data_IF_772207032344
#
_entry.id   IF_772207032344
#
_cell.length_a   1.000
_cell.length_b   1.000
_cell.length_c   1.000
_cell.angle_alpha   90.00
_cell.angle_beta   90.00
_cell.angle_gamma   90.00
#
_symmetry.space_group_name_H-M   'P 1'
#
loop_
_entity.id
_entity.type
_entity.pdbx_description
1 polymer ?
#
# COMPACT_ATOMS: atom_id res chain seq x y z
N UNK A 1 -106.09 -31.39 -27.88
CA UNK A 1 -106.69 -33.01 -28.09
C UNK A 1 -105.84 -33.95 -27.40
N UNK A 2 -106.06 -34.45 -26.25
CA UNK A 2 -106.20 -35.68 -25.68
C UNK A 2 -106.60 -37.14 -27.33
N UNK A 3 -106.16 -38.55 -27.28
CA UNK A 3 -105.80 -39.43 -26.66
C UNK A 3 -104.53 -39.95 -26.23
N UNK A 4 -103.48 -40.71 -25.22
CA UNK A 4 -104.12 -41.83 -24.53
C UNK A 4 -103.57 -43.19 -25.12
N UNK A 5 -103.17 -44.16 -24.18
CA UNK A 5 -103.31 -45.65 -24.23
C UNK A 5 -101.56 -46.10 -24.71
N UNK A 6 -100.80 -46.68 -23.57
CA UNK A 6 -100.81 -47.82 -23.15
C UNK A 6 -101.32 -49.13 -23.60
N UNK A 7 -100.02 -49.57 -23.92
CA UNK A 7 -99.85 -51.24 -24.12
C UNK A 7 -98.38 -51.36 -24.04
N UNK A 8 -97.91 -52.38 -23.43
CA UNK A 8 -96.82 -53.46 -23.14
C UNK A 8 -95.46 -52.79 -22.97
N UNK A 9 -95.99 -52.77 -21.14
CA UNK A 9 -94.37 -53.01 -20.26
C UNK A 9 -94.71 -54.81 -19.97
N UNK A 10 -94.54 -55.48 -21.11
CA UNK A 10 -93.76 -56.42 -21.44
C UNK A 10 -92.52 -57.33 -22.14
N UNK A 11 -92.05 -56.40 -22.93
CA UNK A 11 -90.77 -56.71 -23.93
C UNK A 11 -89.85 -55.90 -23.25
N UNK A 12 -89.63 -55.24 -21.72
CA UNK A 12 -88.41 -54.98 -21.01
C UNK A 12 -88.07 -55.99 -20.52
N UNK A 13 -88.65 -56.68 -20.22
CA UNK A 13 -88.05 -57.77 -18.90
C UNK A 13 -87.74 -59.02 -19.51
N UNK A 14 -87.20 -59.35 -21.01
CA UNK A 14 -86.89 -60.47 -21.92
C UNK A 14 -85.33 -59.78 -22.54
N UNK A 15 -85.26 -58.99 -22.23
CA UNK A 15 -83.81 -58.66 -23.20
C UNK A 15 -82.69 -57.91 -21.60
N UNK A 16 -82.98 -57.94 -20.49
CA UNK A 16 -81.92 -58.15 -19.36
C UNK A 16 -81.65 -59.08 -19.07
N UNK A 17 -81.82 -60.17 -19.22
CA UNK A 17 -80.83 -61.53 -18.47
C UNK A 17 -80.53 -62.01 -19.61
N UNK A 18 -79.90 -61.88 -21.04
CA UNK A 18 -78.90 -62.13 -21.29
C UNK A 18 -77.36 -61.18 -20.87
N UNK A 19 -76.54 -61.60 -19.91
CA UNK A 19 -75.35 -61.73 -20.62
C UNK A 19 -74.53 -60.74 -20.61
N UNK A 20 -74.33 -59.37 -19.69
CA UNK A 20 -73.10 -59.98 -18.40
C UNK A 20 -72.10 -60.79 -19.46
N UNK A 21 -71.14 -60.48 -20.73
CA UNK A 21 -69.74 -60.50 -20.52
C UNK A 21 -69.47 -60.52 -21.89
N UNK A 22 -69.47 -58.95 -22.18
CA UNK A 22 -69.15 -58.21 -23.04
C UNK A 22 -67.79 -56.84 -22.62
N UNK A 23 -67.05 -57.16 -21.88
CA UNK A 23 -65.71 -56.42 -21.83
C UNK A 23 -65.29 -56.80 -23.21
N UNK A 24 -65.78 -56.10 -24.22
CA UNK A 24 -64.63 -56.28 -25.36
C UNK A 24 -63.47 -55.62 -24.78
N UNK A 25 -62.63 -56.13 -24.84
CA UNK A 25 -61.06 -55.80 -25.30
C UNK A 25 -61.40 -56.35 -26.37
N UNK A 26 -61.35 -55.17 -26.78
CA UNK A 26 -60.82 -55.02 -28.20
C UNK A 26 -59.80 -55.84 -28.16
N UNK A 27 -59.40 -56.97 -28.59
CA UNK A 27 -58.50 -57.52 -29.08
C UNK A 27 -57.76 -57.06 -30.17
N UNK A 28 -56.96 -56.05 -29.86
CA UNK A 28 -56.33 -55.15 -30.83
C UNK A 28 -55.54 -56.43 -31.55
N UNK A 29 -55.80 -56.86 -32.64
CA UNK A 29 -55.67 -58.20 -33.42
C UNK A 29 -54.06 -57.13 -34.05
N UNK A 30 -52.82 -57.64 -33.84
CA UNK A 30 -52.32 -57.05 -33.95
C UNK A 30 -51.31 -57.38 -35.51
N UNK A 31 -52.16 -56.69 -36.29
CA UNK A 31 -51.43 -57.09 -37.55
C UNK A 31 -50.42 -56.43 -38.19
N UNK A 32 -48.85 -57.48 -37.75
CA UNK A 32 -47.71 -57.35 -38.18
C UNK A 32 -48.18 -56.55 -39.32
N UNK A 33 -47.07 -55.05 -39.65
CA UNK A 33 -47.09 -54.80 -41.02
C UNK A 33 -46.19 -55.17 -41.93
N UNK A 34 -45.20 -56.64 -41.09
CA UNK A 34 -44.41 -57.34 -41.95
C UNK A 34 -44.57 -58.98 -41.43
N UNK A 35 -44.83 -59.07 -43.21
CA UNK A 35 -44.71 -60.58 -43.68
C UNK A 35 -43.75 -61.64 -42.99
N UNK A 36 -44.03 -62.40 -41.47
CA UNK A 36 -42.77 -63.35 -41.55
C UNK A 36 -42.81 -63.97 -42.23
N UNK A 37 -41.56 -64.40 -42.85
CA UNK A 37 -41.29 -65.54 -43.95
C UNK A 37 -39.75 -66.04 -44.08
N UNK A 38 -39.77 -67.19 -44.31
CA UNK A 38 -38.28 -68.07 -44.30
C UNK A 38 -37.23 -66.45 -45.22
N UNK A 39 -37.94 -66.00 -45.99
CA UNK A 39 -37.24 -64.93 -46.76
C UNK A 39 -36.68 -63.69 -45.60
N UNK A 40 -37.68 -63.37 -44.84
CA UNK A 40 -37.39 -62.30 -44.05
C UNK A 40 -36.47 -62.57 -42.73
N UNK A 41 -36.85 -64.02 -42.08
CA UNK A 41 -35.72 -64.46 -41.32
C UNK A 41 -34.07 -64.52 -41.57
N UNK A 42 -34.32 -64.76 -43.34
CA UNK A 42 -32.56 -65.24 -44.11
C UNK A 42 -32.30 -63.39 -44.28
N UNK A 43 -33.00 -62.83 -44.46
CA UNK A 43 -32.67 -61.19 -43.72
C UNK A 43 -31.94 -61.17 -43.04
N UNK A 44 -32.65 -61.15 -41.68
CA UNK A 44 -32.49 -60.68 -40.26
C UNK A 44 -31.54 -61.17 -39.38
N UNK A 45 -31.71 -62.73 -39.46
CA UNK A 45 -30.95 -63.63 -39.15
C UNK A 45 -29.75 -64.77 -39.67
N UNK A 46 -28.30 -65.23 -39.20
CA UNK A 46 -27.07 -65.73 -39.80
C UNK A 46 -28.26 -67.14 -39.47
N UNK A 47 -27.69 -67.78 -40.90
CA UNK A 47 -28.18 -69.41 -40.70
C UNK A 47 -27.44 -69.76 -41.92
N UNK A 48 -26.52 -70.70 -41.63
CA UNK A 48 -25.85 -71.53 -42.67
C UNK A 48 -26.60 -72.78 -43.32
N UNK A 49 -27.65 -72.79 -42.71
CA UNK A 49 -28.56 -73.95 -43.31
C UNK A 49 -30.29 -73.37 -43.25
N UNK A 50 -31.23 -74.38 -43.52
CA UNK A 50 -32.39 -73.92 -43.68
C UNK A 50 -33.01 -72.94 -42.89
N UNK A 51 -33.83 -71.77 -43.13
CA UNK A 51 -33.70 -70.77 -42.47
C UNK A 51 -35.63 -71.67 -42.02
N UNK A 52 -36.33 -71.31 -40.90
CA UNK A 52 -38.03 -71.20 -40.99
C UNK A 52 -38.14 -70.12 -39.88
N UNK A 53 -39.53 -70.05 -39.97
CA UNK A 53 -40.37 -69.13 -38.94
C UNK A 53 -41.30 -69.90 -38.62
N UNK A 54 -41.03 -69.75 -36.76
CA UNK A 54 -41.84 -70.44 -36.20
C UNK A 54 -43.15 -69.70 -35.94
N UNK A 55 -44.43 -69.98 -35.99
CA UNK A 55 -45.49 -69.22 -35.81
C UNK A 55 -46.01 -69.41 -34.41
N UNK A 56 -45.89 -70.73 -33.71
CA UNK A 56 -46.11 -70.68 -32.03
C UNK A 56 -45.09 -70.35 -31.48
N UNK A 57 -43.83 -70.37 -31.64
CA UNK A 57 -42.68 -69.65 -30.84
C UNK A 57 -42.44 -68.09 -31.30
N UNK A 58 -43.10 -67.55 -32.51
CA UNK A 58 -43.20 -66.09 -32.54
C UNK A 58 -41.34 -65.97 -33.28
N UNK A 59 -41.22 -66.77 -33.20
CA UNK A 59 -39.32 -66.29 -33.87
C UNK A 59 -38.77 -67.47 -35.16
N UNK A 60 -37.41 -66.69 -35.69
CA UNK A 60 -36.75 -67.24 -36.31
C UNK A 60 -36.05 -68.37 -35.91
N UNK A 61 -35.93 -69.91 -36.55
CA UNK A 61 -35.61 -70.46 -36.41
C UNK A 61 -34.31 -71.60 -37.49
N UNK A 62 -32.97 -71.69 -37.02
CA UNK A 62 -31.80 -72.55 -37.98
C UNK A 62 -31.99 -73.81 -37.29
N UNK A 63 -32.35 -74.51 -38.38
CA UNK A 63 -32.13 -76.18 -37.93
C UNK A 63 -32.70 -76.64 -36.91
N UNK A 64 -34.07 -76.32 -37.08
CA UNK A 64 -34.98 -76.53 -35.37
C UNK A 64 -34.45 -75.54 -34.04
N UNK A 65 -33.41 -75.18 -33.86
CA UNK A 65 -33.22 -74.68 -33.01
C UNK A 65 -32.84 -72.46 -32.81
N UNK A 66 -32.91 -71.84 -32.14
CA UNK A 66 -32.98 -70.35 -32.45
C UNK A 66 -32.23 -70.19 -33.17
N UNK A 67 -32.85 -69.15 -34.19
CA UNK A 67 -31.32 -68.55 -35.28
C UNK A 67 -30.75 -67.47 -34.62
N UNK A 68 -29.59 -67.65 -34.83
CA UNK A 68 -29.37 -66.39 -34.59
C UNK A 68 -28.96 -64.85 -35.01
N UNK A 69 -29.33 -63.88 -34.36
CA UNK A 69 -29.26 -62.35 -34.72
C UNK A 69 -28.40 -62.26 -35.79
N UNK A 70 -28.31 -61.54 -36.56
CA UNK A 70 -27.35 -60.60 -37.61
C UNK A 70 -26.82 -59.74 -37.01
N UNK A 71 -25.50 -59.85 -36.10
CA UNK A 71 -25.03 -58.76 -35.65
C UNK A 71 -25.02 -57.15 -36.10
N UNK A 72 -26.00 -56.27 -36.36
CA UNK A 72 -25.99 -55.23 -37.18
C UNK A 72 -25.55 -53.87 -36.50
N UNK A 73 -25.38 -53.61 -35.12
CA UNK A 73 -24.99 -52.82 -34.27
C UNK A 73 -23.61 -52.73 -34.39
N UNK A 74 -22.51 -52.00 -34.89
CA UNK A 74 -20.81 -52.68 -34.22
C UNK A 74 -20.76 -51.62 -32.65
N UNK A 75 -20.27 -52.39 -32.10
CA UNK A 75 -19.91 -52.13 -30.78
C UNK A 75 -21.16 -52.23 -29.53
N UNK A 76 -22.44 -53.16 -30.48
CA UNK A 76 -23.30 -53.70 -29.40
C UNK A 76 -22.77 -55.36 -28.57
N UNK A 77 -23.55 -55.60 -27.12
CA UNK A 77 -23.07 -56.84 -26.81
C UNK A 77 -24.42 -57.61 -26.81
N UNK A 78 -25.53 -56.79 -26.60
CA UNK A 78 -26.82 -57.50 -26.06
C UNK A 78 -27.71 -56.78 -27.15
N UNK A 79 -28.69 -58.08 -27.95
CA UNK A 79 -29.71 -57.40 -28.95
C UNK A 79 -31.14 -57.88 -28.06
N UNK A 80 -32.17 -56.52 -27.90
CA UNK A 80 -33.76 -57.00 -28.28
C UNK A 80 -33.93 -57.62 -28.65
N UNK A 81 -33.87 -59.49 -28.47
CA UNK A 81 -34.42 -60.50 -29.34
C UNK A 81 -35.97 -60.43 -28.78
N UNK A 82 -36.65 -60.10 -28.57
CA UNK A 82 -38.41 -59.88 -28.46
C UNK A 82 -39.12 -60.06 -29.56
N UNK A 83 -39.90 -60.76 -30.06
CA UNK A 83 -40.93 -61.10 -31.11
C UNK A 83 -42.04 -61.06 -30.80
N UNK A 84 -42.09 -60.51 -29.27
CA UNK A 84 -43.47 -60.84 -28.48
C UNK A 84 -44.70 -59.82 -28.95
N UNK A 85 -45.87 -60.00 -29.27
CA UNK A 85 -46.94 -59.24 -29.88
C UNK A 85 -48.04 -59.12 -28.64
N UNK A 86 -47.28 -59.20 -27.66
CA UNK A 86 -47.81 -58.53 -26.50
C UNK A 86 -48.84 -57.12 -26.10
N UNK A 87 -48.27 -56.47 -26.90
CA UNK A 87 -48.81 -54.92 -27.00
C UNK A 87 -48.32 -53.82 -28.44
N UNK A 88 -49.21 -54.35 -29.52
CA UNK A 88 -49.03 -53.43 -30.59
C UNK A 88 -49.90 -51.76 -30.94
N UNK A 89 -50.62 -51.94 -29.85
CA UNK A 89 -51.47 -50.90 -29.57
C UNK A 89 -50.45 -49.84 -28.76
N UNK A 90 -49.27 -49.82 -28.42
CA UNK A 90 -48.00 -49.04 -28.22
C UNK A 90 -46.81 -48.71 -28.49
N UNK A 91 -46.46 -50.06 -29.49
CA UNK A 91 -45.44 -50.12 -30.19
C UNK A 91 -45.56 -51.28 -30.62
N UNK A 92 -45.11 -51.07 -32.36
CA UNK A 92 -44.69 -52.45 -33.55
C UNK A 92 -43.63 -52.64 -33.52
N UNK A 93 -43.10 -54.11 -32.56
CA UNK A 93 -42.04 -54.57 -32.40
C UNK A 93 -40.98 -55.49 -33.78
N UNK A 94 -42.65 -55.42 -34.98
CA UNK A 94 -41.98 -56.18 -36.19
C UNK A 94 -40.93 -55.45 -37.01
N UNK A 95 -40.19 -54.01 -36.84
CA UNK A 95 -39.15 -53.46 -37.01
C UNK A 95 -37.97 -53.27 -35.81
N UNK A 96 -38.22 -54.00 -34.68
CA UNK A 96 -37.05 -53.74 -33.57
C UNK A 96 -35.66 -54.70 -33.51
N UNK A 97 -36.24 -55.56 -33.97
CA UNK A 97 -35.18 -56.64 -33.70
C UNK A 97 -33.59 -56.49 -34.32
N UNK A 98 -33.15 -55.65 -34.66
CA UNK A 98 -31.87 -54.68 -34.61
C UNK A 98 -32.07 -53.44 -33.53
N UNK A 99 -32.27 -53.83 -32.43
CA UNK A 99 -31.90 -52.43 -31.54
C UNK A 99 -31.07 -53.18 -30.77
N UNK A 100 -29.76 -52.37 -30.10
CA UNK A 100 -28.74 -52.34 -29.13
C UNK A 100 -29.28 -52.67 -27.72
N UNK A 101 -29.77 -53.11 -26.62
CA UNK A 101 -29.73 -53.04 -25.28
C UNK A 101 -28.88 -52.65 -24.49
N UNK A 102 -27.81 -52.81 -24.86
CA UNK A 102 -26.13 -52.88 -23.99
C UNK A 102 -25.15 -52.77 -25.08
N UNK A 103 -24.52 -51.67 -25.17
CA UNK A 103 -23.34 -51.75 -25.92
C UNK A 103 -22.10 -51.90 -25.08
N UNK A 104 -20.71 -51.98 -25.84
CA UNK A 104 -19.58 -52.60 -25.45
C UNK A 104 -19.16 -51.07 -24.77
N UNK A 105 -18.33 -52.02 -23.39
CA UNK A 105 -17.17 -50.67 -22.36
C UNK A 105 -16.95 -49.32 -23.52
N UNK A 106 -17.15 -48.35 -22.93
CA UNK A 106 -16.76 -47.09 -23.44
C UNK A 106 -17.72 -46.53 -25.13
N UNK A 107 -18.91 -47.35 -24.92
CA UNK A 107 -19.95 -46.84 -25.67
C UNK A 107 -21.23 -47.10 -25.68
N UNK A 108 -22.39 -46.29 -25.48
CA UNK A 108 -23.66 -45.66 -25.21
C UNK A 108 -24.36 -45.85 -26.25
N UNK A 109 -25.53 -45.97 -25.91
CA UNK A 109 -26.81 -46.39 -26.65
C UNK A 109 -27.16 -44.66 -27.27
N UNK A 110 -27.30 -44.80 -28.24
CA UNK A 110 -27.23 -43.31 -29.20
C UNK A 110 -28.74 -43.05 -29.66
N UNK A 111 -29.40 -41.46 -29.29
CA UNK A 111 -30.75 -41.86 -29.71
C UNK A 111 -31.73 -42.94 -29.34
N UNK A 112 -31.49 -43.32 -27.98
CA UNK A 112 -32.43 -44.76 -27.29
C UNK A 112 -34.14 -44.44 -27.09
N UNK A 113 -34.88 -45.47 -27.30
CA UNK A 113 -36.27 -45.57 -27.20
C UNK A 113 -36.39 -45.84 -25.97
N UNK A 114 -37.43 -45.81 -24.81
CA UNK A 114 -38.14 -46.41 -23.88
C UNK A 114 -38.81 -47.27 -24.09
N UNK A 115 -38.85 -48.38 -23.88
CA UNK A 115 -39.59 -49.64 -23.71
C UNK A 115 -39.59 -50.57 -22.88
N UNK A 116 -40.97 -50.52 -22.07
CA UNK A 116 -40.93 -51.16 -20.51
C UNK A 116 -39.84 -50.75 -19.53
N UNK A 117 -39.31 -49.11 -19.46
CA UNK A 117 -38.64 -48.79 -18.66
C UNK A 117 -37.29 -49.49 -18.99
N UNK A 118 -37.07 -50.43 -20.18
CA UNK A 118 -35.63 -50.22 -20.10
C UNK A 118 -34.71 -49.47 -21.61
N UNK A 119 -34.11 -49.19 -21.90
CA UNK A 119 -33.67 -48.68 -23.43
C UNK A 119 -32.74 -49.25 -24.67
N UNK A 120 -33.23 -48.40 -25.38
CA UNK A 120 -32.97 -49.18 -26.87
C UNK A 120 -32.54 -48.22 -27.76
N UNK A 121 -31.80 -48.87 -28.50
CA UNK A 121 -31.14 -48.22 -29.51
C UNK A 121 -30.45 -48.62 -30.85
N UNK A 122 -30.20 -48.11 -32.21
CA UNK A 122 -30.28 -49.19 -33.55
C UNK A 122 -28.47 -48.41 -33.26
N UNK A 123 -28.03 -47.68 -32.60
CA UNK A 123 -26.54 -47.06 -32.42
C UNK A 123 -25.57 -47.25 -31.45
N UNK A 124 -24.38 -47.80 -31.41
CA UNK A 124 -23.75 -47.80 -30.34
C UNK A 124 -22.48 -46.39 -30.84
N UNK A 125 -22.43 -45.76 -30.10
CA UNK A 125 -21.45 -44.05 -30.31
C UNK A 125 -20.33 -44.44 -28.84
N UNK A 126 -19.24 -43.87 -29.07
CA UNK A 126 -18.77 -43.75 -28.11
C UNK A 126 -18.79 -42.93 -27.18
N UNK A 127 -18.70 -43.40 -25.47
CA UNK A 127 -19.26 -42.94 -24.57
C UNK A 127 -18.41 -41.03 -23.99
N UNK A 128 -19.34 -40.50 -24.76
CA UNK A 128 -18.27 -38.90 -24.00
C UNK A 128 -18.79 -38.72 -22.57
N UNK A 129 -17.63 -38.75 -21.86
CA UNK A 129 -17.87 -38.20 -19.85
C UNK A 129 -19.09 -37.48 -19.64
N UNK A 130 -19.77 -37.93 -18.73
CA UNK A 130 -20.64 -36.64 -18.28
C UNK A 130 -21.98 -36.81 -18.98
N UNK A 131 -21.90 -37.60 -20.27
CA UNK A 131 -23.03 -37.41 -20.93
C UNK A 131 -24.27 -37.94 -20.31
N UNK A 132 -25.77 -37.58 -20.51
CA UNK A 132 -26.71 -38.53 -20.31
C UNK A 132 -27.52 -38.79 -21.54
N UNK A 133 -27.27 -37.82 -22.62
CA UNK A 133 -28.28 -38.22 -23.90
C UNK A 133 -27.35 -38.20 -24.64
N UNK A 134 -26.68 -39.01 -24.99
CA UNK A 134 -26.31 -39.10 -26.75
C UNK A 134 -26.57 -39.04 -28.14
N UNK A 135 -26.40 -38.34 -29.18
CA UNK A 135 -27.45 -38.20 -30.50
C UNK A 135 -26.68 -39.78 -31.51
N UNK A 136 -27.26 -39.89 -32.44
CA UNK A 136 -26.30 -40.77 -33.63
C UNK A 136 -25.48 -40.14 -34.18
N UNK A 137 -24.89 -38.35 -34.24
CA UNK A 137 -24.01 -38.12 -34.94
C UNK A 137 -22.57 -38.06 -33.80
N UNK A 138 -23.33 -38.07 -32.81
CA UNK A 138 -22.09 -38.63 -31.45
C UNK A 138 -21.74 -37.21 -30.87
N UNK A 139 -22.87 -36.74 -30.61
CA UNK A 139 -22.85 -35.38 -30.14
C UNK A 139 -23.83 -36.09 -28.71
N UNK A 140 -23.79 -34.80 -27.99
CA UNK A 140 -24.16 -35.15 -26.14
C UNK A 140 -25.18 -33.83 -26.05
N UNK A 141 -26.48 -33.94 -26.10
CA UNK A 141 -27.94 -32.84 -25.52
C UNK A 141 -27.61 -32.70 -24.38
N UNK A 142 -27.16 -33.82 -23.72
CA UNK A 142 -28.11 -33.12 -22.04
C UNK A 142 -26.96 -34.10 -21.26
N UNK A 143 -26.41 -33.40 -20.28
CA UNK A 143 -25.24 -33.77 -19.09
C UNK A 143 -25.39 -34.22 -18.21
N UNK A 144 -24.81 -34.90 -17.12
CA UNK A 144 -25.31 -34.64 -15.49
C UNK A 144 -25.24 -33.73 -14.44
N UNK A 145 -25.72 -33.91 -14.28
CA UNK A 145 -26.01 -32.56 -12.92
C UNK A 145 -24.76 -31.81 -12.65
N UNK A 146 -24.25 -30.57 -12.29
CA UNK A 146 -23.40 -29.92 -12.62
C UNK A 146 -22.77 -30.14 -13.97
N UNK A 147 -22.72 -30.53 -14.96
CA UNK A 147 -22.14 -30.12 -16.23
C UNK A 147 -22.78 -29.92 -16.94
N UNK A 148 -22.57 -29.37 -18.62
CA UNK A 148 -23.33 -28.54 -19.47
C UNK A 148 -22.50 -28.92 -20.82
N UNK A 149 -23.20 -29.14 -21.80
CA UNK A 149 -22.80 -29.23 -23.37
C UNK A 149 -21.49 -28.34 -23.54
N UNK A 150 -20.89 -28.66 -24.68
CA UNK A 150 -20.13 -27.53 -25.00
C UNK A 150 -21.06 -27.13 -25.92
N UNK A 151 -20.54 -25.72 -26.50
CA UNK A 151 -21.35 -25.60 -27.91
C UNK A 151 -21.07 -26.40 -28.82
N UNK A 152 -20.17 -27.10 -29.59
CA UNK A 152 -19.76 -28.04 -30.59
C UNK A 152 -21.06 -29.57 -30.11
N UNK A 153 -21.15 -29.56 -28.71
CA UNK A 153 -21.92 -30.56 -28.02
C UNK A 153 -20.87 -32.16 -28.55
N UNK A 154 -19.91 -31.75 -28.55
CA UNK A 154 -18.78 -32.88 -28.36
C UNK A 154 -17.98 -33.51 -27.04
N UNK A 155 -18.88 -32.32 -25.72
CA UNK A 155 -18.28 -32.80 -24.59
C UNK A 155 -19.13 -32.28 -23.46
N UNK A 156 -18.83 -32.59 -22.08
CA UNK A 156 -19.70 -32.11 -20.65
C UNK A 156 -18.76 -31.58 -20.42
N UNK A 157 -19.06 -30.32 -20.13
CA UNK A 157 -17.74 -29.32 -19.52
C UNK A 157 -18.84 -28.96 -18.22
N UNK A 158 -17.77 -28.44 -16.83
CA UNK A 158 -18.12 -28.34 -15.74
C UNK A 158 -19.15 -27.13 -16.16
N UNK A 159 -19.99 -27.00 -14.86
CA UNK A 159 -20.68 -25.58 -15.02
C UNK A 159 -19.88 -24.93 -14.17
N UNK A 160 -19.49 -23.63 -15.17
CA UNK A 160 -18.54 -22.36 -14.61
C UNK A 160 -19.69 -21.35 -13.36
N UNK A 161 -19.75 -21.25 -12.64
CA UNK A 161 -20.46 -20.20 -11.55
C UNK A 161 -20.49 -18.83 -12.02
N UNK A 162 -21.36 -17.92 -12.53
CA UNK A 162 -20.68 -16.77 -13.27
C UNK A 162 -20.36 -16.48 -14.71
N UNK A 163 -20.47 -17.69 -15.47
CA UNK A 163 -20.55 -17.78 -17.12
C UNK A 163 -21.75 -17.65 -17.91
N UNK A 164 -21.49 -16.57 -18.78
CA UNK A 164 -22.74 -16.39 -19.61
C UNK A 164 -22.41 -16.97 -20.99
N UNK A 165 -21.52 -17.15 -21.21
CA UNK A 165 -20.90 -17.80 -22.70
C UNK A 165 -19.88 -18.79 -22.67
N UNK A 166 -19.57 -19.79 -22.97
CA UNK A 166 -18.63 -21.47 -22.96
C UNK A 166 -17.73 -20.91 -24.18
N UNK A 167 -16.61 -21.73 -24.07
CA UNK A 167 -15.63 -21.91 -25.40
C UNK A 167 -15.83 -23.49 -25.76
N UNK A 168 -15.44 -24.09 -27.17
CA UNK A 168 -15.31 -25.60 -27.56
C UNK A 168 -14.60 -26.57 -26.44
N UNK A 169 -13.85 -25.74 -25.66
CA UNK A 169 -12.75 -27.01 -24.43
C UNK A 169 -13.33 -26.50 -23.53
N UNK A 170 -14.53 -26.11 -23.53
CA UNK A 170 -15.59 -25.99 -21.91
C UNK A 170 -15.09 -24.89 -21.05
N UNK A 171 -13.94 -24.00 -21.42
CA UNK A 171 -13.24 -22.53 -20.77
C UNK A 171 -14.47 -21.92 -20.66
N UNK A 172 -14.73 -21.11 -19.67
CA UNK A 172 -15.45 -19.75 -19.96
C UNK A 172 -15.31 -18.91 -21.14
N UNK A 173 -15.80 -18.19 -21.81
CA UNK A 173 -15.77 -17.15 -23.08
C UNK A 173 -16.31 -16.25 -22.21
N UNK A 174 -17.09 -15.82 -21.87
CA UNK A 174 -17.49 -14.13 -21.20
C UNK A 174 -18.15 -14.84 -19.52
N UNK A 175 -18.21 -13.38 -18.94
CA UNK A 175 -19.08 -13.57 -17.93
C UNK A 175 -20.09 -12.59 -17.75
N UNK A 176 -21.02 -12.88 -16.80
CA UNK A 176 -21.87 -11.92 -16.20
C UNK A 176 -21.43 -10.81 -16.09
N UNK A 177 -22.43 -9.66 -15.80
CA UNK A 177 -21.87 -8.01 -15.74
C UNK A 177 -21.71 -8.32 -14.05
N UNK A 178 -20.10 -7.60 -13.77
CA UNK A 178 -20.07 -7.04 -12.27
C UNK A 178 -19.03 -8.53 -12.42
N UNK A 179 -19.00 -9.43 -12.66
CA UNK A 179 -17.62 -10.25 -12.95
C UNK A 179 -16.89 -10.66 -14.31
N UNK A 180 -15.71 -10.64 -14.12
CA UNK A 180 -14.50 -11.07 -14.25
C UNK A 180 -13.98 -12.45 -14.98
N UNK A 181 -12.98 -12.46 -16.40
CA UNK A 181 -12.87 -13.72 -16.39
C UNK A 181 -11.56 -14.18 -15.93
N UNK A 182 -11.16 -15.14 -15.32
CA UNK A 182 -10.01 -15.34 -14.66
C UNK A 182 -8.58 -15.97 -15.80
N UNK A 183 -7.35 -15.56 -15.39
CA UNK A 183 -6.91 -15.58 -16.27
C UNK A 183 -6.53 -17.24 -17.26
N UNK A 184 -7.04 -18.18 -16.13
CA UNK A 184 -7.03 -19.61 -17.21
C UNK A 184 -8.54 -19.69 -17.64
N UNK A 185 -9.80 -18.71 -17.76
CA UNK A 185 -10.32 -18.77 -18.06
C UNK A 185 -11.02 -20.05 -17.38
N UNK A 186 -11.15 -20.47 -16.39
CA UNK A 186 -11.99 -21.57 -15.61
C UNK A 186 -12.82 -20.95 -14.57
N UNK A 187 -12.73 -19.99 -14.41
CA UNK A 187 -13.79 -19.20 -12.97
C UNK A 187 -13.96 -17.94 -13.61
N UNK A 188 -14.91 -17.32 -13.60
CA UNK A 188 -15.40 -15.79 -13.65
C UNK A 188 -16.09 -15.32 -11.97
N UNK A 189 -14.76 -14.28 -11.58
CA UNK A 189 -15.15 -14.04 -10.15
C UNK A 189 -15.33 -12.79 -10.56
N UNK A 190 -15.09 -11.85 -9.17
CA UNK A 190 -15.73 -10.55 -8.92
C UNK A 190 -14.51 -10.18 -9.57
N UNK A 191 -15.37 -9.01 -10.27
CA UNK A 191 -14.56 -7.80 -10.87
C UNK A 191 -14.11 -6.84 -9.69
N UNK A 192 -12.97 -6.49 -9.74
CA UNK A 192 -11.84 -5.76 -8.87
C UNK A 192 -11.27 -4.34 -9.55
N UNK A 193 -11.95 -3.18 -9.57
CA UNK A 193 -11.87 -1.78 -9.78
C UNK A 193 -10.38 -1.52 -10.46
N UNK A 194 -9.92 -1.46 -11.36
CA UNK A 194 -8.52 -1.09 -11.41
C UNK A 194 -7.50 -2.28 -11.59
N UNK A 195 -7.96 -3.79 -11.48
CA UNK A 195 -7.73 -4.96 -11.92
C UNK A 195 -7.74 -5.42 -13.62
N UNK A 196 -5.85 -5.82 -14.11
CA UNK A 196 -6.26 -6.00 -15.79
C UNK A 196 -6.28 -7.28 -15.74
N UNK A 197 -6.21 -8.60 -14.36
CA UNK A 197 -6.03 -9.83 -14.57
C UNK A 197 -6.58 -10.18 -13.31
N UNK A 198 -7.20 -11.67 -13.40
CA UNK A 198 -7.69 -12.26 -12.10
C UNK A 198 -7.42 -13.40 -11.70
N UNK A 199 -7.01 -14.23 -10.50
CA UNK A 199 -6.87 -15.24 -10.13
C UNK A 199 -8.36 -16.14 -10.34
N UNK A 200 -7.82 -17.26 -10.20
CA UNK A 200 -9.29 -17.83 -10.27
C UNK A 200 -9.70 -17.91 -8.59
N UNK A 201 -9.32 -17.94 -7.70
CA UNK A 201 -9.53 -17.80 -6.36
C UNK A 201 -10.59 -16.13 -6.23
N UNK A 202 -10.39 -15.24 -7.33
CA UNK A 202 -11.72 -13.74 -7.23
C UNK A 202 -10.14 -13.33 -6.30
N UNK A 203 -8.89 -13.13 -6.62
CA UNK A 203 -7.78 -12.36 -6.30
C UNK A 203 -7.09 -11.56 -7.41
N UNK A 204 -6.39 -10.26 -7.49
CA UNK A 204 -5.77 -9.71 -8.31
C UNK A 204 -4.56 -10.46 -8.75
N UNK A 205 -4.49 -10.32 -10.06
CA UNK A 205 -3.28 -11.01 -10.18
C UNK A 205 -2.20 -9.64 -11.16
N UNK A 206 -3.00 -8.90 -11.77
CA UNK A 206 -2.07 -7.83 -12.19
C UNK A 206 -3.24 -6.67 -12.34
N UNK A 207 -2.16 -5.37 -11.81
CA UNK A 207 -3.41 -4.18 -11.76
C UNK A 207 -3.01 -3.33 -13.18
N UNK A 208 -4.02 -2.74 -13.22
CA UNK A 208 -3.53 -1.72 -13.98
C UNK A 208 -2.62 -0.33 -14.53
N UNK A 209 -2.14 -0.10 -15.44
CA UNK A 209 -1.23 1.02 -15.24
C UNK A 209 -0.80 2.22 -14.47
N UNK A 210 -0.14 2.54 -13.49
CA UNK A 210 -0.34 3.62 -12.35
C UNK A 210 -0.81 3.09 -10.87
N UNK A 211 -1.44 1.30 -10.94
CA UNK A 211 -1.78 0.95 -9.70
C UNK A 211 -0.86 0.02 -9.55
N UNK A 212 -0.68 -0.45 -7.81
CA UNK A 212 0.00 -1.25 -7.73
C UNK A 212 -0.89 -2.17 -6.57
N UNK A 213 -0.79 -3.72 -6.80
CA UNK A 213 -1.33 -4.75 -6.46
C UNK A 213 -1.47 -4.62 -4.39
N UNK A 214 -2.19 -4.37 -3.64
CA UNK A 214 -2.77 -4.49 -1.78
C UNK A 214 -1.72 -5.70 -1.62
N UNK A 215 -1.27 -5.87 -0.47
CA UNK A 215 -0.49 -6.86 0.06
C UNK A 215 -1.47 -8.66 0.09
N UNK A 216 -2.72 -7.89 0.50
CA UNK A 216 -3.80 -9.24 0.35
C UNK A 216 -4.20 -9.69 -1.24
N UNK A 217 -3.45 -8.92 -2.01
CA UNK A 217 -4.43 -9.11 -4.04
C UNK A 217 -5.63 -8.65 -3.98
N UNK A 218 -6.42 -8.07 -2.44
CA UNK A 218 -7.99 -7.88 -2.99
C UNK A 218 -8.31 -6.39 -3.83
N UNK A 219 -7.24 -5.66 -4.09
CA UNK A 219 -7.19 -4.63 -4.44
C UNK A 219 -6.03 -3.91 -5.29
N UNK A 220 -6.02 -2.97 -6.13
CA UNK A 220 -5.56 -2.28 -6.78
C UNK A 220 -5.73 -0.57 -6.45
N UNK A 221 -4.35 -0.41 -5.87
CA UNK A 221 -4.23 0.96 -5.40
C UNK A 221 -3.27 1.72 -6.15
N UNK A 222 -3.75 2.98 -6.01
CA UNK A 222 -2.62 4.09 -6.32
C UNK A 222 -1.23 3.76 -6.21
N UNK A 223 -0.51 3.80 -7.46
CA UNK A 223 0.95 3.55 -6.43
C UNK A 223 2.44 4.64 -6.16
N UNK A 224 2.24 4.26 -5.02
CA UNK A 224 3.19 5.12 -4.04
C UNK A 224 4.84 5.60 -4.28
N UNK A 225 5.12 6.23 -4.92
CA UNK A 225 6.83 6.34 -5.36
C UNK A 225 7.46 5.67 -4.06
N UNK A 226 8.63 4.87 -4.42
CA UNK A 226 9.55 4.31 -3.11
C UNK A 226 8.81 2.94 -2.30
N UNK A 227 7.63 2.79 -2.37
CA UNK A 227 6.86 2.08 -1.83
C UNK A 227 6.87 0.15 -1.83
N UNK A 228 7.28 -0.44 -1.25
CA UNK A 228 7.68 -2.21 -1.96
C UNK A 228 6.12 -2.60 -1.47
N UNK A 229 5.32 -2.12 -0.81
CA UNK A 229 4.02 -2.93 -0.46
C UNK A 229 2.89 -1.72 -0.19
N UNK A 230 1.82 -2.16 -0.24
CA UNK A 230 0.77 -1.52 -0.37
C UNK A 230 -0.32 -1.95 0.35
N UNK A 231 -0.72 -1.28 1.30
CA UNK A 231 -2.40 -1.75 2.77
C UNK A 231 -3.39 -1.56 1.31
N UNK A 232 -4.95 -1.81 1.35
CA UNK A 232 -6.11 -2.28 1.00
C UNK A 232 -6.97 -1.15 0.60
N UNK A 233 -6.04 0.36 1.83
CA UNK A 233 -6.77 1.44 1.20
C UNK A 233 -6.05 2.66 1.01
N UNK A 234 -4.85 1.72 0.26
CA UNK A 234 -3.93 3.03 -0.60
C UNK A 234 -2.47 3.26 0.01
N UNK A 235 -2.56 3.07 1.23
CA UNK A 235 -1.22 3.49 1.74
C UNK A 235 -0.17 2.40 2.06
N UNK A 236 1.05 3.25 2.05
CA UNK A 236 2.05 2.20 1.77
C UNK A 236 2.27 1.44 3.34
N UNK A 237 2.47 0.35 3.02
CA UNK A 237 2.72 -0.82 4.54
C UNK A 237 4.49 -0.35 4.52
N UNK A 238 5.16 -1.11 3.31
CA UNK A 238 6.76 -0.89 3.75
C UNK A 238 6.71 -0.25 2.50
N UNK A 239 8.14 0.36 3.04
CA UNK A 239 9.11 1.21 1.68
C UNK A 239 10.26 0.48 1.45
N UNK A 240 10.73 1.05 0.18
CA UNK A 240 12.05 0.18 -0.87
C UNK A 240 13.43 0.73 0.32
N UNK A 241 14.60 -0.17 0.17
CA UNK A 241 15.29 0.18 0.92
C UNK A 241 16.12 1.89 1.06
N UNK A 242 16.53 2.08 1.66
CA UNK A 242 16.83 3.87 2.05
C UNK A 242 15.73 4.33 2.22
N UNK A 243 14.35 4.01 2.05
CA UNK A 243 13.45 5.27 2.29
C UNK A 243 13.15 4.27 3.56
N UNK A 244 12.00 5.57 4.26
CA UNK A 244 10.92 5.86 5.71
C UNK A 244 9.99 6.19 5.15
N UNK A 245 8.99 5.25 5.83
CA UNK A 245 7.45 5.49 5.60
C UNK A 245 7.09 7.08 6.92
N UNK A 246 6.42 8.04 5.97
CA UNK A 246 5.75 9.06 6.40
C UNK A 246 4.36 8.63 7.42
N UNK A 247 4.50 9.76 8.53
CA UNK A 247 3.41 9.17 9.60
C UNK A 247 2.36 9.45 9.01
N UNK A 248 1.67 9.69 8.32
CA UNK A 248 0.40 9.75 7.47
C UNK A 248 0.12 8.54 6.43
N UNK A 249 1.55 7.37 6.43
CA UNK A 249 1.74 6.34 5.81
C UNK A 249 1.12 6.43 4.29
N UNK A 250 1.39 7.72 3.44
CA UNK A 250 1.02 7.68 2.23
C UNK A 250 2.22 8.44 1.59
N UNK A 251 3.48 8.37 1.84
CA UNK A 251 5.13 8.72 1.29
C UNK A 251 5.98 7.93 1.76
N UNK A 252 7.04 7.72 0.90
CA UNK A 252 8.24 6.54 1.16
C UNK A 252 9.47 8.08 0.93
N UNK A 253 9.76 8.18 1.94
CA UNK A 253 10.54 9.68 2.04
C UNK A 253 11.88 8.97 2.20
N UNK A 254 12.88 9.63 1.98
CA UNK A 254 14.40 9.47 1.86
C UNK A 254 15.01 9.03 3.78
N UNK A 255 15.41 8.10 3.86
CA UNK A 255 15.97 8.29 5.69
C UNK A 255 16.65 8.87 5.95
N UNK A 256 16.68 9.85 7.32
CA UNK A 256 17.53 10.75 7.65
C UNK A 256 18.02 9.79 9.08
N UNK A 257 19.15 10.08 9.08
CA UNK A 257 19.88 9.42 10.06
C UNK A 257 19.19 9.46 11.51
N UNK A 258 18.94 8.94 12.23
CA UNK A 258 18.53 9.04 13.71
C UNK A 258 17.13 9.92 14.05
N UNK A 259 16.70 10.22 12.60
CA UNK A 259 15.07 10.25 13.01
C UNK A 259 14.14 9.38 13.54
N UNK A 260 12.94 9.57 14.06
CA UNK A 260 12.46 8.75 14.77
C UNK A 260 10.76 8.39 14.29
N UNK A 261 10.62 9.42 13.20
CA UNK A 261 9.10 9.84 12.34
C UNK A 261 9.83 10.92 11.20
N UNK A 262 8.78 10.58 10.02
CA UNK A 262 9.18 11.49 9.14
C UNK A 262 7.69 11.92 8.69
N UNK A 263 8.08 13.69 7.94
CA UNK A 263 6.76 14.17 7.53
C UNK A 263 6.45 13.72 6.12
N UNK A 264 5.72 13.93 5.15
CA UNK A 264 5.46 13.09 3.64
C UNK A 264 6.20 14.20 2.69
N UNK A 265 6.48 15.42 3.33
CA UNK A 265 7.82 16.19 2.47
C UNK A 265 8.98 15.57 2.75
N UNK A 266 9.67 14.56 3.32
CA UNK A 266 10.58 14.10 3.44
C UNK A 266 11.49 15.32 4.86
N UNK A 267 11.18 15.63 5.36
CA UNK A 267 11.39 16.86 6.96
C UNK A 267 11.21 15.66 7.98
N UNK A 268 12.40 15.65 8.84
CA UNK A 268 12.26 14.75 10.04
C UNK A 268 11.61 15.17 10.90
N UNK A 269 9.96 14.91 11.73
CA UNK A 269 9.24 15.46 12.77
C UNK A 269 10.02 15.41 13.96
N UNK A 270 10.61 14.23 14.38
CA UNK A 270 10.81 14.14 15.85
C UNK A 270 12.54 13.13 15.39
N UNK A 271 13.09 13.73 16.48
CA UNK A 271 14.61 12.33 16.86
C UNK A 271 14.81 11.57 17.84
N UNK A 272 15.28 10.57 17.47
CA UNK A 272 16.12 9.59 18.56
C UNK A 272 16.31 9.91 19.83
N UNK A 273 16.11 9.51 21.15
CA UNK A 273 16.66 10.32 21.99
C UNK A 273 18.49 10.18 21.89
N UNK A 274 18.72 11.49 22.66
CA UNK A 274 19.94 12.15 22.75
C UNK A 274 20.10 12.78 21.59
N UNK A 275 19.33 13.05 20.67
CA UNK A 275 19.06 13.55 19.57
C UNK A 275 18.29 15.14 19.21
N UNK A 276 19.12 16.15 18.85
CA UNK A 276 18.12 17.31 18.29
C UNK A 276 17.82 17.73 16.93
N UNK A 277 17.13 18.07 16.90
CA UNK A 277 16.28 18.36 14.98
C UNK A 277 16.77 19.80 15.03
N UNK A 278 18.06 19.76 14.13
CA UNK A 278 18.14 20.63 12.82
C UNK A 278 17.19 22.08 12.43
N UNK A 279 17.05 23.03 12.70
CA UNK A 279 16.61 24.29 12.49
C UNK A 279 15.48 24.10 10.81
N UNK A 280 16.42 23.68 9.83
CA UNK A 280 15.84 23.39 8.77
C UNK A 280 14.52 21.75 8.67
N UNK A 281 14.79 21.16 9.61
CA UNK A 281 14.50 19.70 9.86
C UNK A 281 14.58 18.61 9.17
N UNK A 282 15.75 18.71 8.40
CA UNK A 282 16.62 17.96 7.17
C UNK A 282 17.58 17.19 8.08
N UNK A 283 18.02 17.32 9.52
CA UNK A 283 19.21 16.54 10.11
C UNK A 283 19.07 16.01 11.38
N UNK A 284 18.93 15.00 12.36
CA UNK A 284 18.91 14.66 13.44
C UNK A 284 20.58 15.10 14.17
N UNK A 285 20.93 16.48 14.97
CA UNK A 285 22.53 15.86 15.52
C UNK A 285 22.57 15.74 16.60
N UNK A 286 23.63 15.46 17.56
CA UNK A 286 23.52 15.45 19.03
C UNK A 286 23.23 16.72 19.90
N UNK A 287 22.57 16.26 20.70
CA UNK A 287 21.88 17.28 21.26
C UNK A 287 23.09 18.11 22.35
N UNK A 288 23.08 19.21 22.26
CA UNK A 288 24.09 20.20 22.78
C UNK A 288 23.30 20.57 24.07
N UNK A 289 23.55 20.58 25.37
CA UNK A 289 22.83 21.33 26.41
C UNK A 289 22.67 22.81 26.50
N UNK A 290 22.11 22.92 26.69
CA UNK A 290 21.89 24.74 26.96
C UNK A 290 21.45 25.08 25.38
N UNK A 291 21.71 24.28 24.43
CA UNK A 291 20.78 24.85 22.88
C UNK A 291 19.90 24.87 22.70
N UNK A 292 19.24 26.05 22.04
CA UNK A 292 17.75 25.98 21.67
C UNK A 292 17.38 25.73 20.40
N UNK A 293 18.54 25.97 19.09
CA UNK A 293 18.41 25.18 17.94
C UNK A 293 19.53 25.09 17.51
N UNK A 294 19.64 23.98 16.74
CA UNK A 294 20.76 23.28 16.18
C UNK A 294 20.60 23.57 14.69
N UNK A 295 21.65 23.67 13.91
CA UNK A 295 22.50 23.93 12.67
C UNK A 295 22.30 22.38 12.03
N UNK A 296 22.55 22.29 10.45
CA UNK A 296 22.60 20.95 10.35
C UNK A 296 23.81 20.55 10.37
N UNK A 297 25.33 21.34 10.44
CA UNK A 297 26.10 20.55 10.73
C UNK A 297 26.96 19.94 11.93
N UNK A 298 25.37 20.10 12.89
CA UNK A 298 25.08 19.54 14.51
C UNK A 298 26.16 21.02 15.92
N UNK A 299 26.67 22.15 15.31
CA UNK A 299 26.74 23.21 16.21
C UNK A 299 25.11 23.64 16.22
N UNK A 300 25.78 24.54 17.91
CA UNK A 300 24.42 25.23 18.08
C UNK A 300 24.47 26.09 17.28
N UNK A 301 23.46 26.50 16.80
CA UNK A 301 22.99 28.04 16.21
C UNK A 301 22.39 29.10 17.50
N UNK A 302 21.40 28.85 18.46
CA UNK A 302 20.71 30.06 19.63
C UNK A 302 20.62 28.83 20.92
N UNK A 303 21.80 29.67 21.69
CA UNK A 303 21.67 29.34 23.35
C UNK A 303 20.17 29.58 23.96
N UNK A 304 19.92 29.18 24.89
CA UNK A 304 19.10 29.31 25.86
C UNK A 304 19.01 30.10 26.22
N UNK A 305 17.96 30.83 27.01
CA UNK A 305 18.20 31.90 28.01
C UNK A 305 19.18 31.97 29.44
N UNK A 306 20.07 33.03 29.56
CA UNK A 306 20.72 32.45 30.74
C UNK A 306 22.35 32.13 30.05
N UNK A 307 22.61 31.63 28.67
CA UNK A 307 23.65 30.86 28.05
C UNK A 307 24.09 31.86 26.85
N UNK A 308 25.58 31.53 26.50
CA UNK A 308 25.91 32.15 25.18
C UNK A 308 26.30 31.08 24.30
N UNK A 309 26.40 31.05 23.47
CA UNK A 309 27.24 30.17 22.51
C UNK A 309 29.09 30.61 22.34
N UNK A 310 29.71 29.75 22.49
CA UNK A 310 31.19 29.69 22.50
C UNK A 310 31.57 30.07 21.03
N UNK A 311 32.84 30.40 20.60
CA UNK A 311 33.35 31.22 19.62
C UNK A 311 33.54 29.99 18.32
N UNK A 312 33.03 28.82 18.83
CA UNK A 312 33.69 27.54 17.62
C UNK A 312 32.50 26.56 17.86
N UNK A 313 30.88 27.53 18.28
CA UNK A 313 29.76 26.96 17.99
C UNK A 313 29.45 25.62 18.68
N UNK A 314 30.27 24.71 19.09
CA UNK A 314 29.93 23.60 19.72
C UNK A 314 29.34 23.92 21.29
N UNK A 315 28.96 24.51 22.30
CA UNK A 315 28.52 24.56 23.40
C UNK A 315 27.96 26.00 23.55
N UNK A 316 27.16 25.94 24.20
CA UNK A 316 26.49 26.43 25.40
C UNK A 316 26.71 27.27 26.80
N UNK A 317 27.32 27.81 27.20
CA UNK A 317 28.01 28.39 28.07
C UNK A 317 27.21 29.53 29.26
N UNK A 318 27.42 29.34 30.73
CA UNK A 318 26.67 30.34 31.52
C UNK A 318 26.89 31.86 30.84
N UNK A 319 26.23 33.21 30.79
CA UNK A 319 27.06 34.45 30.08
C UNK A 319 27.06 34.95 31.07
N UNK A 320 28.71 35.73 30.84
CA UNK A 320 29.22 36.26 31.35
C UNK A 320 28.96 38.13 31.44
N UNK A 321 28.61 38.92 31.97
CA UNK A 321 28.09 39.98 31.56
C UNK A 321 29.42 41.01 30.74
N UNK A 322 29.17 41.64 29.86
CA UNK A 322 29.86 42.13 28.52
C UNK A 322 31.04 41.51 28.17
N UNK A 323 30.90 40.17 28.05
CA UNK A 323 31.86 39.21 27.26
C UNK A 323 31.17 39.08 25.59
N UNK A 324 32.26 39.45 24.68
CA UNK A 324 31.83 39.41 23.48
C UNK A 324 31.82 38.31 22.86
N UNK A 325 32.92 37.11 23.58
CA UNK A 325 33.03 35.96 22.81
C UNK A 325 33.14 35.06 23.89
N UNK A 326 32.97 33.50 23.96
CA UNK A 326 33.46 32.82 24.94
C UNK A 326 33.80 31.74 24.48
N UNK A 327 34.74 31.46 24.87
CA UNK A 327 35.87 29.90 24.77
C UNK A 327 35.20 28.36 25.44
N UNK A 328 35.50 27.62 24.92
CA UNK A 328 34.95 26.42 25.34
C UNK A 328 34.50 25.59 26.80
N UNK A 329 35.46 26.04 27.63
CA UNK A 329 35.75 26.33 28.79
C UNK A 329 34.53 26.87 29.95
N UNK A 330 34.29 27.88 29.04
CA UNK A 330 32.74 29.30 29.54
C UNK A 330 33.54 30.26 29.90
N UNK A 331 35.03 30.25 29.94
CA UNK A 331 36.06 31.61 30.62
C UNK A 331 35.51 32.60 29.21
N UNK A 332 35.26 34.08 29.23
CA UNK A 332 35.51 35.19 28.82
C UNK A 332 37.34 35.13 27.67
N UNK A 333 36.58 34.72 26.41
CA UNK A 333 37.34 34.90 25.16
C UNK A 333 37.99 36.79 24.92
N UNK A 334 36.97 37.92 25.04
CA UNK A 334 37.05 38.78 24.63
C UNK A 334 35.74 39.31 25.35
N UNK A 335 36.39 40.77 25.66
CA UNK A 335 34.76 41.64 26.25
C UNK A 335 34.77 42.93 25.23
N UNK A 336 33.42 43.58 25.42
CA UNK A 336 32.80 44.37 24.61
C UNK A 336 33.37 45.53 24.78
N UNK A 337 33.81 46.23 23.82
CA UNK A 337 34.23 47.56 23.68
C UNK A 337 34.06 48.78 25.27
N UNK A 338 35.63 48.77 25.96
CA UNK A 338 35.81 49.57 26.92
C UNK A 338 35.84 48.50 28.21
N UNK A 339 36.08 47.26 27.85
CA UNK A 339 36.07 46.53 29.01
C UNK A 339 37.19 45.78 29.08
N UNK A 340 37.92 44.90 29.73
CA UNK A 340 38.82 44.04 29.74
C UNK A 340 38.95 42.42 30.62
N UNK A 341 39.38 41.52 30.03
CA UNK A 341 39.14 40.14 30.68
C UNK A 341 39.98 40.22 32.17
N UNK A 342 39.22 39.65 33.08
CA UNK A 342 39.97 39.65 34.29
C UNK A 342 40.88 38.67 33.91
N UNK A 343 41.81 38.80 34.95
CA UNK A 343 42.67 37.60 35.18
C UNK A 343 42.61 36.24 35.49
N UNK A 344 41.71 35.48 35.93
CA UNK A 344 40.85 34.29 35.89
C UNK A 344 40.14 34.39 34.58
N UNK A 345 40.03 35.27 33.68
CA UNK A 345 38.71 35.07 32.33
C UNK A 345 37.56 34.99 32.82
N UNK A 346 37.14 34.82 33.89
CA UNK A 346 35.34 34.65 34.36
C UNK A 346 34.29 35.93 34.58
N UNK A 347 35.34 36.82 34.29
CA UNK A 347 34.69 38.21 34.23
C UNK A 347 35.13 39.53 33.25
N UNK A 348 34.53 40.12 32.58
CA UNK A 348 34.91 41.78 32.04
C UNK A 348 34.66 42.69 32.58
N UNK A 349 35.20 43.26 33.09
CA UNK A 349 36.15 44.83 33.74
C UNK A 349 36.14 45.69 33.33
N UNK A 350 35.57 46.82 33.71
CA UNK A 350 35.53 47.89 33.27
C UNK A 350 37.63 48.57 33.13
N UNK A 351 37.60 49.19 31.49
CA UNK A 351 38.72 49.17 31.38
C UNK A 351 39.51 50.13 32.27
N UNK A 352 40.60 49.86 32.90
CA UNK A 352 41.76 51.49 33.74
C UNK A 352 42.90 51.48 32.77
N UNK A 353 43.01 52.34 32.46
CA UNK A 353 44.30 53.22 31.75
C UNK A 353 45.40 52.68 32.95
N UNK A 354 46.33 52.38 32.03
CA UNK A 354 47.36 52.14 32.66
C UNK A 354 47.45 50.75 33.23
N UNK A 355 46.28 49.87 33.18
CA UNK A 355 46.53 48.64 33.98
C UNK A 355 46.60 47.26 32.89
N UNK A 356 47.90 46.34 33.07
CA UNK A 356 48.37 45.59 32.61
C UNK A 356 47.28 44.11 32.68
N UNK A 357 46.96 44.20 33.59
CA UNK A 357 45.86 42.88 34.54
C UNK A 357 45.11 43.22 35.24
N UNK A 358 43.68 42.84 35.25
CA UNK A 358 43.02 43.16 36.36
C UNK A 358 42.34 41.85 36.91
N UNK A 359 41.72 41.89 38.28
CA UNK A 359 41.14 40.86 39.24
C UNK A 359 40.07 41.00 38.90
N UNK A 360 39.13 39.57 39.37
CA UNK A 360 37.53 40.05 38.62
C UNK A 360 36.86 40.69 39.79
N UNK A 361 37.01 41.46 40.33
CA UNK A 361 36.60 42.62 41.13
C UNK A 361 36.71 43.59 40.74
N UNK A 362 37.12 43.82 39.73
CA UNK A 362 37.69 44.85 38.41
C UNK A 362 38.78 46.23 39.12
N UNK A 363 39.08 45.66 40.31
CA UNK A 363 40.69 46.29 40.27
C UNK A 363 42.15 46.12 39.83
N UNK A 364 42.59 46.97 39.74
CA UNK A 364 43.84 46.74 38.76
C UNK A 364 44.58 45.68 39.62
N UNK A 365 45.21 44.98 39.07
CA UNK A 365 46.37 43.78 39.84
C UNK A 365 48.04 43.98 39.32
N UNK A 366 47.90 44.40 37.69
CA UNK A 366 49.09 44.46 37.34
C UNK A 366 49.48 45.89 36.75
N UNK A 367 50.31 47.06 36.80
CA UNK A 367 50.07 48.16 35.70
C UNK A 367 51.09 47.96 34.99
N UNK A 368 50.43 49.02 33.66
CA UNK A 368 51.56 48.73 32.66
C UNK A 368 52.70 49.58 33.07
N UNK A 369 53.77 49.64 32.32
CA UNK A 369 55.37 49.83 32.62
C UNK A 369 55.27 51.68 32.21
N UNK A 370 55.83 52.21 33.81
CA UNK A 370 55.81 53.85 33.83
C UNK A 370 54.75 54.03 34.94
N UNK A 371 53.90 53.00 35.58
CA UNK A 371 52.87 53.36 36.58
C UNK A 371 52.67 52.09 37.83
N UNK A 372 52.54 52.76 38.73
CA UNK A 372 52.57 51.95 40.31
C UNK A 372 51.30 51.88 40.58
N UNK A 373 50.86 50.68 41.35
CA UNK A 373 49.18 50.07 42.31
C UNK A 373 49.64 51.63 43.22
N UNK A 374 48.79 51.91 42.84
CA UNK A 374 47.87 52.87 44.56
C UNK A 374 48.19 51.83 45.79
N UNK A 375 49.00 51.85 46.94
CA UNK A 375 48.61 51.33 48.12
C UNK A 375 47.47 51.90 48.97
N UNK A 376 46.70 51.41 49.05
CA UNK A 376 45.66 51.95 50.54
C UNK A 376 44.53 52.09 50.09
N UNK A 377 43.44 51.51 50.77
CA UNK A 377 41.47 51.73 50.34
C UNK A 377 41.61 53.32 51.17
N UNK A 378 41.88 54.19 50.93
CA UNK A 378 40.97 55.74 52.00
C UNK A 378 41.50 56.87 50.85
N UNK A 379 40.63 57.48 50.12
CA UNK A 379 40.58 58.94 49.95
C UNK A 379 38.73 58.68 49.81
N UNK A 380 38.06 59.09 50.25
CA UNK A 380 36.73 59.87 51.28
C UNK A 380 37.37 61.25 49.94
N UNK A 381 37.23 61.73 49.02
CA UNK A 381 36.30 62.87 48.92
C UNK A 381 35.65 62.92 49.25
N UNK A 382 34.82 64.56 49.83
CA UNK A 382 33.30 64.99 49.74
C UNK A 382 32.83 65.26 49.09
N UNK A 383 31.80 64.57 48.32
CA UNK A 383 30.68 65.18 47.02
C UNK A 383 29.41 65.55 48.51
N UNK A 384 29.23 66.53 48.79
CA UNK A 384 28.23 67.19 49.74
C UNK A 384 26.92 67.56 47.98
N UNK A 385 25.83 67.04 48.35
CA UNK A 385 25.22 65.99 49.38
C UNK A 385 24.86 64.92 48.48
N UNK A 386 24.72 64.02 48.77
CA UNK A 386 23.75 62.72 48.88
C UNK A 386 24.57 61.38 48.28
N UNK A 387 24.97 60.48 49.44
CA UNK A 387 25.08 58.86 49.11
C UNK A 387 26.41 58.39 48.94
N UNK A 388 26.60 58.00 50.15
CA UNK A 388 28.04 57.28 49.93
C UNK A 388 28.12 55.92 49.13
N UNK A 389 28.56 55.50 48.30
CA UNK A 389 29.00 54.40 47.52
C UNK A 389 30.68 53.99 47.80
N UNK A 390 30.90 52.89 48.26
CA UNK A 390 32.30 52.40 47.92
C UNK A 390 32.61 52.22 47.30
N UNK A 391 33.67 53.00 46.42
CA UNK A 391 34.37 52.51 45.23
C UNK A 391 35.71 52.20 45.22
N UNK A 392 35.58 50.67 45.40
CA UNK A 392 36.72 50.07 45.39
C UNK A 392 37.76 50.43 44.24
N UNK A 393 38.84 51.70 44.06
CA UNK A 393 39.46 51.50 42.94
C UNK A 393 40.72 51.45 43.43
N UNK A 394 41.98 50.49 43.39
CA UNK A 394 43.07 49.90 43.01
C UNK A 394 43.28 50.90 41.97
N UNK A 395 44.08 51.70 41.49
CA UNK A 395 43.87 52.48 40.19
C UNK A 395 45.47 52.49 40.03
N UNK A 396 46.07 52.62 38.62
CA UNK A 396 47.78 52.69 38.33
C UNK A 396 47.70 54.51 38.07
N UNK A 397 48.77 54.81 39.03
CA UNK A 397 49.43 56.39 39.17
C UNK A 397 50.80 56.19 38.37
N UNK A 398 50.60 57.06 37.38
CA UNK A 398 51.93 57.48 36.71
C UNK A 398 53.07 57.80 37.64
N UNK A 399 54.29 56.52 37.33
CA UNK A 399 55.33 57.10 38.62
C UNK A 399 56.10 58.54 37.96
N UNK A 400 56.15 59.16 39.41
CA UNK A 400 56.56 60.64 38.83
C UNK A 400 57.96 60.30 39.82
N UNK A 401 58.90 59.86 39.60
CA UNK A 401 60.62 59.31 40.29
C UNK A 401 61.04 60.54 39.66
N UNK A 402 60.71 61.65 40.17
CA UNK A 402 62.66 62.92 39.92
C UNK A 402 63.14 62.11 41.42
N UNK A 403 64.64 61.76 40.65
CA UNK A 403 65.45 61.66 41.68
C UNK A 403 65.71 62.99 42.21
N UNK A 404 65.50 63.18 43.50
CA UNK A 404 65.85 64.25 44.51
C UNK A 404 67.31 63.43 45.64
N UNK A 405 68.70 63.94 44.72
CA UNK A 405 69.73 63.30 45.54
C UNK A 405 70.27 64.12 46.54
N UNK A 406 69.75 62.92 47.65
CA UNK A 406 70.21 63.52 49.17
C UNK A 406 71.08 64.24 49.50
N UNK A 407 70.70 65.86 50.02
CA UNK A 407 71.95 66.13 51.07
C UNK A 407 71.31 67.12 52.11
N UNK A 408 71.98 66.73 53.33
CA UNK A 408 71.50 67.01 54.54
C UNK A 408 71.58 68.61 54.51
N UNK A 409 70.26 69.17 55.43
CA UNK A 409 69.98 70.02 56.58
C UNK A 409 69.92 71.42 56.20
N UNK A 410 69.84 72.28 57.65
CA UNK A 410 68.40 72.33 57.90
C UNK A 410 66.96 73.32 58.26
N UNK A 411 66.10 73.35 58.57
CA UNK A 411 64.86 73.58 59.28
C UNK A 411 64.08 74.80 58.14
N UNK A 412 62.93 74.36 57.05
CA UNK A 412 62.50 75.66 56.80
C UNK A 412 61.15 74.93 56.34
N UNK A 413 60.00 75.49 56.75
CA UNK A 413 58.35 74.99 56.18
C UNK A 413 58.39 75.18 54.59
N UNK A 414 58.16 74.24 53.60
CA UNK A 414 57.57 74.87 52.60
C UNK A 414 56.04 75.09 52.52
N UNK A 415 54.96 75.57 52.65
CA UNK A 415 53.58 76.04 52.49
C UNK A 415 53.95 75.69 50.86
N UNK A 416 52.80 75.42 49.88
CA UNK A 416 52.48 75.18 49.03
C UNK A 416 51.74 76.23 48.30
N UNK A 417 51.80 76.95 47.45
CA UNK A 417 51.37 77.95 46.42
C UNK A 417 52.48 78.19 44.82
N UNK A 418 51.83 77.58 44.09
CA UNK A 418 51.47 78.57 42.57
C UNK A 418 52.78 78.96 42.18
N UNK A 419 52.56 78.54 40.83
CA UNK A 419 53.15 78.83 39.58
C UNK A 419 54.11 79.58 39.29
N UNK A 420 54.81 78.92 37.99
CA UNK A 420 55.62 79.62 36.84
C UNK A 420 55.15 79.39 34.93
N UNK A 421 55.73 79.73 34.29
CA UNK A 421 55.00 79.30 32.82
C UNK A 421 55.89 80.58 32.42
N UNK A 422 56.53 79.07 31.23
CA UNK A 422 57.20 80.09 30.11
C UNK A 422 58.65 79.35 29.54
N UNK A 423 58.39 79.45 28.04
CA UNK A 423 58.98 79.39 26.64
C UNK A 423 60.58 78.65 26.80
N UNK A 424 60.59 77.73 25.15
CA UNK A 424 61.42 78.35 24.58
C UNK A 424 61.82 77.05 23.17
N UNK A 425 61.05 77.18 22.09
CA UNK A 425 61.40 77.56 20.47
C UNK A 425 62.16 76.24 19.53
N UNK A 426 62.62 77.21 18.38
CA UNK A 426 62.31 75.58 17.65
C UNK A 426 63.01 74.99 15.99
N UNK A 427 62.39 74.30 15.46
CA UNK A 427 63.01 74.57 13.89
C UNK A 427 62.26 73.03 13.12
N UNK A 428 61.65 74.07 11.86
CA UNK A 428 61.31 73.30 10.23
C UNK A 428 60.62 72.15 10.08
N UNK A 429 59.78 71.99 8.67
CA UNK A 429 59.36 71.91 7.76
C UNK A 429 58.22 72.66 6.66
N UNK A 430 58.68 72.47 5.77
CA UNK A 430 57.87 73.29 4.66
C UNK A 430 56.48 73.38 4.36
N UNK A 431 55.74 74.54 4.08
CA UNK A 431 55.06 74.27 3.14
C UNK A 431 54.96 75.50 2.05
N UNK A 432 54.57 75.24 0.75
CA UNK A 432 55.00 75.81 -0.43
C UNK A 432 53.87 76.89 -0.78
N UNK A 433 54.26 78.34 -1.49
CA UNK A 433 53.43 79.32 -1.55
C UNK A 433 52.16 78.94 -2.97
N UNK A 434 50.64 80.10 -2.34
CA UNK A 434 50.43 80.71 -3.43
C UNK A 434 48.66 81.39 -3.12
N UNK A 435 48.45 82.39 -2.83
CA UNK A 435 47.31 83.53 -2.86
C UNK A 435 46.08 83.02 -1.95
N UNK A 436 45.04 83.78 -2.02
CA UNK A 436 45.10 85.22 -1.67
C UNK A 436 43.78 85.57 -1.52
N UNK A 437 43.41 86.81 -0.64
CA UNK A 437 42.23 87.70 -0.38
C UNK A 437 41.19 87.14 0.61
N UNK A 438 40.57 86.91 1.52
CA UNK A 438 40.06 88.85 2.00
C UNK A 438 38.45 88.56 2.27
N UNK A 439 38.21 88.95 2.99
CA UNK A 439 36.81 90.12 3.69
C UNK A 439 35.07 89.19 3.94
N UNK A 440 34.89 89.19 5.36
CA UNK A 440 33.88 89.53 5.97
C UNK A 440 32.28 88.92 5.91
N UNK A 441 31.78 88.69 7.67
CA UNK A 441 30.62 88.52 8.02
C UNK A 441 30.48 87.87 9.35
N UNK A 442 30.65 89.03 9.88
CA UNK A 442 29.33 88.23 11.09
C UNK A 442 28.19 87.41 10.93
N UNK A 443 27.69 86.80 11.51
CA UNK A 443 26.64 87.58 12.91
C UNK A 443 26.21 86.14 14.43
N UNK A 444 25.75 86.91 14.57
CA UNK A 444 25.35 86.86 16.53
C UNK A 444 24.33 86.38 17.04
N UNK A 445 24.29 86.13 18.19
CA UNK A 445 23.12 85.33 19.44
C UNK A 445 22.20 84.74 18.94
N UNK A 446 21.32 83.96 20.01
CA UNK A 446 21.13 83.81 21.82
C UNK A 446 20.79 82.31 21.61
N UNK A 447 20.29 82.13 23.14
CA UNK A 447 20.34 83.09 24.48
C UNK A 447 19.24 81.98 25.35
N UNK A 448 20.18 82.20 26.52
CA UNK A 448 19.38 81.85 27.92
C UNK A 448 19.11 80.47 28.26
N UNK A 449 19.34 79.68 29.25
CA UNK A 449 18.72 80.11 30.29
C UNK A 449 19.68 79.41 31.76
#
# INVERSE_FOLDING_TARGET
MFPVNVLRTGLLLLFLTLTALTTSVRAVVCTSTVSYSPQWCAQYYTCGTMMTYSLDRGTCLCNGGLAPIKSYVPNCVYYLAQQQQSRCDLYDFSSVLAYCDICQSHYALADPVTVANMQYSQKCVPSIANCNYHTSDYKCTSCTTGYRPTPNFLACALVIIGCSSYNNDGTCQTCYTGKSLSNDKKACVTTIPGCSSHNADGTCQTCNSGKSLSSDKKSCVTTIPGCSSHNADGTCQTCNSGKSLSNDKKACVTTIPGCSSHNADGTCQACNSGKSLSSDKKSCVTTIPGCSSHNADGTCQTCATGTSLTYDKKACVATIPQCGSHNADGTCQTCEAGNSVSNNKKACVTTIPGCASHNPDGTCRECDSGFSLSSEPEVLRPLYPGGLLPLRHRQCMRTVCGRVQLHHEPNGLCDMRHSELQQLRPERVLCTVRGRVRRVGRWCLCALR
#
